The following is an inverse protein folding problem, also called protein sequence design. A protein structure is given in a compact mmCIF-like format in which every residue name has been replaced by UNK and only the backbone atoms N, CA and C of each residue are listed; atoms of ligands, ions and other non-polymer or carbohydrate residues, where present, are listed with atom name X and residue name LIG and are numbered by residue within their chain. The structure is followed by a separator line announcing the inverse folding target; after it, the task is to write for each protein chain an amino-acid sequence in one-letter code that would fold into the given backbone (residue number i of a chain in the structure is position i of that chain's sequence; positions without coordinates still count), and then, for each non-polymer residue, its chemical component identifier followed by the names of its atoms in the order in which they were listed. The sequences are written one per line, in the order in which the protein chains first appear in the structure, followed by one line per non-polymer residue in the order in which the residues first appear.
data_IF_781436526555
#
_entry.id   IF_781436526555
#
_cell.length_a   1.000
_cell.length_b   1.000
_cell.length_c   1.000
_cell.angle_alpha   90.00
_cell.angle_beta   90.00
_cell.angle_gamma   90.00
#
_symmetry.space_group_name_H-M   'P 1'
#
loop_
_entity.id
_entity.type
_entity.pdbx_description
1 polymer ?
#
# COMPACT_ATOMS: atom_id res chain seq x y z
N UNK A 1 -1.14 0.77 11.27
CA UNK A 1 -0.83 -0.36 11.32
C UNK A 1 0.79 -0.66 10.02
N UNK A 2 1.97 -1.31 10.59
CA UNK A 2 3.16 -1.94 9.66
C UNK A 2 3.15 -3.29 9.88
N UNK A 3 3.33 -3.32 8.99
CA UNK A 3 3.48 -5.30 8.59
C UNK A 3 2.72 -5.96 7.80
N UNK A 4 2.40 -7.14 7.18
CA UNK A 4 1.52 -8.04 6.67
C UNK A 4 0.28 -8.00 7.67
N UNK A 5 -0.75 -7.62 6.82
CA UNK A 5 -2.17 -8.11 7.50
C UNK A 5 -2.61 -8.95 6.94
N UNK A 6 -2.58 -10.02 7.77
CA UNK A 6 -3.72 -11.51 7.49
C UNK A 6 -5.07 -11.06 7.46
N UNK A 7 -5.81 -11.41 6.45
CA UNK A 7 -7.40 -11.64 6.21
C UNK A 7 -8.54 -11.42 7.23
N UNK A 8 -8.00 -12.82 8.58
CA UNK A 8 -8.87 -12.52 9.26
C UNK A 8 -8.94 -11.49 10.43
N UNK A 9 -7.46 -10.82 10.26
CA UNK A 9 -7.47 -9.67 11.14
C UNK A 9 -8.10 -8.41 10.97
N UNK A 10 -8.23 -8.38 9.60
CA UNK A 10 -8.73 -6.96 9.07
C UNK A 10 -9.97 -5.94 10.07
N UNK A 11 -10.75 -6.83 10.25
CA UNK A 11 -11.89 -6.11 10.97
C UNK A 11 -11.54 -5.49 12.63
N UNK A 12 -10.49 -5.71 13.29
CA UNK A 12 -9.55 -5.65 14.29
C UNK A 12 -9.04 -4.24 14.05
N UNK A 13 -7.93 -4.40 12.82
CA UNK A 13 -6.97 -3.63 11.72
C UNK A 13 -7.91 -2.11 11.15
N UNK A 14 -9.26 -2.44 11.22
CA UNK A 14 -9.53 -1.20 10.73
C UNK A 14 -10.45 -0.13 11.57
N UNK A 15 -10.54 -1.12 13.02
CA UNK A 15 -11.03 -0.29 14.06
C UNK A 15 -10.14 0.64 15.07
N UNK A 16 -8.57 -0.09 15.03
CA UNK A 16 -7.63 0.18 15.93
C UNK A 16 -7.11 1.61 15.51
N UNK A 17 -6.50 1.21 14.11
CA UNK A 17 -5.68 2.58 12.83
C UNK A 17 -6.66 2.93 12.18
N UNK A 18 -5.97 4.14 12.18
CA UNK A 18 -6.25 5.12 11.49
C UNK A 18 -5.58 5.53 9.86
N UNK A 19 -3.99 5.07 10.09
CA UNK A 19 -3.38 4.74 9.06
C UNK A 19 -3.24 2.89 9.08
N UNK A 20 -3.05 2.44 7.37
CA UNK A 20 -3.05 0.89 7.50
C UNK A 20 -1.53 1.21 5.99
N UNK A 21 -0.39 0.77 6.56
CA UNK A 21 0.84 1.31 5.47
C UNK A 21 0.97 -0.21 4.43
N UNK A 22 0.57 -1.31 4.76
CA UNK A 22 0.47 -2.94 4.28
C UNK A 22 -0.84 -2.76 3.37
N UNK A 23 -1.24 -2.01 2.45
CA UNK A 23 -1.89 -2.72 1.41
C UNK A 23 -1.35 -3.18 0.30
N UNK A 24 -1.27 -4.13 -0.20
CA UNK A 24 -0.36 -5.05 -0.72
C UNK A 24 -0.94 -5.62 -1.99
N UNK A 25 -1.98 -6.39 -1.81
CA UNK A 25 -2.70 -7.22 -2.45
C UNK A 25 -4.33 -6.20 -2.93
N UNK A 26 -4.81 -7.04 -4.05
CA UNK A 26 -6.31 -6.68 -4.11
C UNK A 26 -7.23 -7.00 -3.38
N UNK A 27 -6.77 -8.40 -2.70
CA UNK A 27 -7.86 -9.48 -1.75
C UNK A 27 -7.96 -8.98 -0.11
N UNK A 28 -6.79 -7.72 0.35
CA UNK A 28 -7.05 -7.19 1.18
C UNK A 28 -7.53 -6.29 1.14
N UNK A 29 -7.87 -5.21 0.02
CA UNK A 29 -8.58 -4.08 -0.11
C UNK A 29 -10.06 -4.36 0.01
N UNK A 30 -10.34 -5.59 -1.01
CA UNK A 30 -11.77 -6.22 -0.72
C UNK A 30 -12.39 -6.70 0.49
N UNK A 31 -11.53 -6.66 0.84
CA UNK A 31 -11.50 -7.50 2.41
C UNK A 31 -11.78 -6.22 3.25
N UNK A 32 -10.80 -5.59 3.27
CA UNK A 32 -11.27 -3.67 3.97
C UNK A 32 -12.92 -3.20 3.49
N UNK A 33 -12.90 -3.28 2.18
CA UNK A 33 -14.28 -2.58 2.28
C UNK A 33 -15.45 -3.10 2.28
N UNK A 34 -15.24 -4.45 2.50
CA UNK A 34 -16.47 -5.80 2.91
C UNK A 34 -16.57 -5.00 4.33
N UNK A 35 -16.02 -4.97 5.27
CA UNK A 35 -15.74 -5.07 6.85
C UNK A 35 -16.15 -2.98 6.83
N UNK A 36 -15.71 -2.57 5.88
CA UNK A 36 -15.59 -1.00 6.25
C UNK A 36 -17.04 -0.20 5.81
N UNK A 37 -17.73 -1.11 4.88
CA UNK A 37 -18.61 -0.49 3.92
C UNK A 37 -20.10 -0.46 5.04
N UNK A 38 -20.31 -1.31 5.95
CA UNK A 38 -21.48 -1.18 6.61
C UNK A 38 -21.27 0.07 7.56
N UNK A 39 -20.18 0.97 7.87
CA UNK A 39 -19.68 1.20 9.32
C UNK A 39 -19.37 2.75 8.86
N UNK A 40 -19.51 3.28 7.02
CA UNK A 40 -19.53 4.62 6.99
C UNK A 40 -17.88 5.47 7.11
N UNK A 41 -16.69 4.34 7.40
CA UNK A 41 -15.58 4.90 8.01
C UNK A 41 -14.62 4.97 6.99
N UNK A 42 -14.04 5.75 6.46
CA UNK A 42 -12.96 5.63 5.65
C UNK A 42 -11.26 5.10 6.30
N UNK A 43 -10.18 4.43 5.94
CA UNK A 43 -9.24 4.35 6.44
C UNK A 43 -8.01 4.72 5.57
N UNK A 44 -7.09 5.43 6.32
CA UNK A 44 -6.09 5.86 5.29
C UNK A 44 -4.97 5.15 5.33
N UNK A 45 -4.94 4.71 3.82
CA UNK A 45 -4.19 3.67 3.07
C UNK A 45 -3.08 3.66 2.25
N UNK A 46 -1.50 2.98 2.63
CA UNK A 46 -0.77 3.78 1.91
C UNK A 46 -0.16 1.88 1.27
N UNK A 47 -0.35 2.30 -0.68
CA UNK A 47 -0.10 0.86 -1.09
C UNK A 47 1.70 1.04 -0.87
N UNK A 48 2.19 -0.77 -0.15
CA UNK A 48 3.32 -1.27 -0.46
C UNK A 48 3.81 -1.73 -1.68
N UNK A 49 4.90 -1.03 -1.87
CA UNK A 49 5.30 -1.62 -3.11
C UNK A 49 6.48 -2.21 -3.19
N UNK A 50 6.84 -3.42 -3.91
CA UNK A 50 7.81 -4.12 -3.31
C UNK A 50 9.21 -3.76 -4.55
N UNK A 51 9.87 -2.91 -4.30
CA UNK A 51 10.90 -1.78 -5.06
C UNK A 51 12.32 -2.91 -4.65
N UNK A 52 12.50 -3.71 -3.97
CA UNK A 52 13.88 -4.31 -4.19
C UNK A 52 13.71 -5.38 -5.10
N UNK A 53 12.25 -6.01 -5.81
CA UNK A 53 12.46 -7.01 -7.00
C UNK A 53 12.49 -8.47 -6.84
N UNK A 54 12.71 -8.87 -5.03
CA UNK A 54 12.63 -9.86 -4.44
C UNK A 54 11.66 -10.66 -4.44
N UNK A 55 11.28 -11.96 -5.22
CA UNK A 55 9.99 -12.38 -5.04
C UNK A 55 9.32 -12.98 -3.70
N UNK A 56 10.43 -12.98 -2.72
CA UNK A 56 9.69 -12.93 -1.78
C UNK A 56 9.23 -12.04 -0.48
N UNK A 57 9.43 -10.72 -1.08
CA UNK A 57 8.50 -9.61 -0.20
C UNK A 57 7.03 -9.25 -0.78
N UNK A 58 6.38 -9.03 0.04
CA UNK A 58 5.33 -8.65 -0.05
C UNK A 58 5.43 -7.09 -0.61
N UNK A 59 4.32 -6.77 -1.14
CA UNK A 59 3.80 -5.76 -2.09
C UNK A 59 3.77 -5.72 -3.96
N UNK A 60 2.77 -5.24 -3.93
CA UNK A 60 2.61 -4.20 -5.23
C UNK A 60 3.77 -4.65 -6.14
N UNK A 61 3.89 -5.23 -7.51
CA UNK A 61 4.82 -4.68 -8.42
C UNK A 61 5.47 -3.51 -8.83
N UNK A 62 6.19 -2.47 -8.86
CA UNK A 62 6.15 -1.31 -9.31
C UNK A 62 5.84 -1.17 -10.70
N UNK A 63 5.18 -2.07 -11.80
CA UNK A 63 4.46 -2.04 -13.23
C UNK A 63 2.95 -1.81 -12.69
N UNK A 64 2.31 -3.01 -11.55
CA UNK A 64 1.05 -2.83 -11.39
C UNK A 64 0.58 -2.09 -10.47
N UNK A 65 1.52 -0.87 -9.76
CA UNK A 65 1.10 0.16 -9.16
C UNK A 65 -0.04 0.92 -9.33
N UNK A 66 0.08 1.47 -10.44
CA UNK A 66 -0.49 2.45 -11.11
C UNK A 66 -2.38 1.54 -11.14
N UNK A 67 -2.13 0.28 -11.60
CA UNK A 67 -3.45 0.05 -11.85
C UNK A 67 -4.33 -0.21 -10.68
N UNK A 68 -3.40 -0.24 -9.51
CA UNK A 68 -3.80 -1.03 -8.21
C UNK A 68 -4.17 0.17 -7.54
N UNK A 69 -3.59 1.21 -7.63
CA UNK A 69 -4.29 2.77 -7.35
C UNK A 69 -5.56 2.78 -8.13
N UNK A 70 -5.51 2.75 -9.03
CA UNK A 70 -6.82 2.74 -9.75
C UNK A 70 -8.41 2.04 -8.93
N UNK A 71 -7.84 0.92 -8.53
CA UNK A 71 -8.33 0.24 -7.61
C UNK A 71 -8.72 0.70 -6.34
N UNK A 72 -8.02 1.32 -5.66
CA UNK A 72 -8.24 1.99 -4.19
C UNK A 72 -8.91 3.18 -4.14
N UNK A 73 -8.58 3.48 -5.90
CA UNK A 73 -9.66 5.14 -5.82
C UNK A 73 -11.09 4.62 -6.13
N UNK A 74 -11.45 3.81 -6.76
CA UNK A 74 -12.79 3.33 -6.71
C UNK A 74 -13.66 2.75 -5.34
N UNK A 75 -12.94 2.41 -4.34
CA UNK A 75 -13.38 1.85 -2.75
C UNK A 75 -14.04 3.17 -2.14
N UNK A 76 -14.84 3.01 -1.82
CA UNK A 76 -15.40 3.83 -0.54
C UNK A 76 -15.01 3.96 0.51
N UNK A 77 -14.00 3.25 1.56
CA UNK A 77 -13.31 2.92 2.40
C UNK A 77 -12.03 3.22 2.82
N UNK A 78 -11.17 2.78 1.58
CA UNK A 78 -9.90 3.25 2.06
C UNK A 78 -9.61 5.03 0.81
N UNK A 79 -8.59 5.33 1.61
CA UNK A 79 -8.26 6.83 1.12
C UNK A 79 -6.78 6.33 0.95
N UNK A 80 -6.31 6.70 -0.40
CA UNK A 80 -5.05 6.80 -1.12
C UNK A 80 -4.19 7.96 -0.54
N UNK A 81 -3.28 7.77 0.31
CA UNK A 81 -2.50 8.59 1.18
C UNK A 81 -0.86 8.86 0.52
N UNK A 82 -0.24 7.77 0.07
CA UNK A 82 0.94 7.52 -0.70
C UNK A 82 1.50 5.97 -0.69
N UNK A 83 2.71 5.72 -0.63
CA UNK A 83 3.39 4.56 -0.85
C UNK A 83 4.21 4.42 0.15
N UNK A 84 4.84 2.44 0.78
CA UNK A 84 5.46 1.95 1.67
C UNK A 84 6.48 1.35 0.68
N UNK A 85 7.34 1.51 1.37
CA UNK A 85 8.10 0.13 1.07
C UNK A 85 8.95 -0.46 2.00
N UNK A 86 9.86 -1.86 1.79
CA UNK A 86 10.59 -2.30 2.64
C UNK A 86 11.88 -2.88 2.24
N UNK A 87 12.49 -1.72 2.44
CA UNK A 87 14.08 -2.03 1.51
C UNK A 87 15.01 -3.26 2.21
N UNK A 88 15.98 -3.88 1.18
CA UNK A 88 16.56 -5.59 1.69
C UNK A 88 17.36 -5.09 2.72
N UNK A 89 17.57 -6.17 3.98
CA UNK A 89 18.50 -6.03 4.69
C UNK A 89 19.60 -6.48 4.52
N UNK A 90 20.45 -5.51 3.58
CA UNK A 90 21.85 -5.88 3.33
C UNK A 90 22.49 -4.53 3.63
N UNK A 91 23.71 -4.49 3.29
CA UNK A 91 24.62 -3.53 4.04
C UNK A 91 25.30 -2.78 2.58
N UNK A 92 24.79 -2.89 1.17
CA UNK A 92 24.86 -2.33 -0.04
C UNK A 92 23.80 -0.94 -0.20
N UNK A 93 24.86 0.18 0.35
CA UNK A 93 23.74 1.22 -0.07
C UNK A 93 23.06 1.67 -1.06
N UNK A 94 23.93 1.42 -2.16
CA UNK A 94 23.64 1.94 -3.66
C UNK A 94 21.86 0.68 -4.22
N UNK A 95 22.01 -0.46 -3.47
CA UNK A 95 20.67 -1.02 -4.01
C UNK A 95 19.14 -0.31 -2.57
N UNK A 96 19.90 -0.13 -1.03
CA UNK A 96 18.84 0.54 -0.48
C UNK A 96 18.68 2.27 -1.19
N UNK A 97 19.44 2.72 -1.92
CA UNK A 97 19.02 4.47 -2.21
C UNK A 97 18.31 4.28 -3.53
N UNK A 98 18.60 3.22 -3.92
CA UNK A 98 17.84 2.39 -5.45
C UNK A 98 16.30 2.44 -4.84
N UNK A 99 15.99 1.67 -3.86
CA UNK A 99 14.80 1.47 -3.52
C UNK A 99 14.21 2.35 -3.12
N UNK A 100 14.88 3.08 -2.62
CA UNK A 100 13.87 4.16 -1.70
C UNK A 100 13.82 5.13 -2.93
N UNK A 101 14.54 5.62 -4.16
CA UNK A 101 14.22 6.54 -5.11
C UNK A 101 13.20 5.73 -5.77
N UNK A 102 13.29 4.95 -6.06
CA UNK A 102 12.23 4.26 -7.04
C UNK A 102 10.83 4.77 -6.39
N UNK A 103 10.55 4.24 -4.81
CA UNK A 103 9.48 4.89 -4.18
C UNK A 103 9.09 6.26 -4.50
N UNK A 104 9.78 7.33 -4.56
CA UNK A 104 9.85 8.52 -4.78
C UNK A 104 9.33 8.40 -5.87
N UNK A 105 10.23 7.93 -7.26
CA UNK A 105 9.31 7.95 -8.47
C UNK A 105 8.03 7.94 -8.75
N UNK A 106 7.84 7.13 -8.17
CA UNK A 106 6.12 6.68 -7.72
C UNK A 106 5.46 7.50 -7.45
N UNK A 107 6.06 8.38 -6.06
CA UNK A 107 5.01 9.28 -5.53
C UNK A 107 4.79 10.05 -6.26
N UNK A 108 6.21 10.68 -7.05
CA UNK A 108 6.04 12.12 -8.04
C UNK A 108 5.44 11.92 -9.60
N UNK A 109 5.27 10.73 -9.57
CA UNK A 109 4.51 10.40 -11.02
C UNK A 109 3.07 10.14 -10.35
N UNK A 110 2.56 9.83 -9.37
CA UNK A 110 1.30 9.80 -8.68
C UNK A 110 0.76 11.17 -8.80
N UNK A 111 1.99 11.76 -7.95
CA UNK A 111 0.93 13.53 -7.71
C UNK A 111 0.53 14.79 -9.23
N UNK A 112 1.10 14.06 -9.89
CA UNK A 112 1.18 14.09 -11.24
C UNK A 112 -0.20 14.08 -11.73
N UNK A 113 -0.83 12.68 -11.52
CA UNK A 113 -1.92 12.30 -11.91
C UNK A 113 -3.20 12.90 -11.57
N UNK A 114 -3.04 14.06 -10.09
CA UNK A 114 -3.64 14.32 -9.53
C UNK A 114 -4.60 13.58 -8.94
N UNK A 115 -4.01 13.17 -8.20
CA UNK A 115 -4.83 12.01 -7.33
C UNK A 115 -4.31 12.65 -5.47
N UNK A 116 -5.35 14.06 -5.09
CA UNK A 116 -5.32 14.52 -4.14
C UNK A 116 -6.93 14.63 -3.56
#
# INVERSE_FOLDING_TARGET
MVGHLQRNKVKYAVEIFEYLHSLDRIELLKEIEQKMERRGKRIKTFIQVNTSGEKTKFGISPQDVDAFIDEVLKTKCCEFWGFMTIAPFICDEGIIRNCFRRLRQMRDRSEKLNIS
#
